data_IF_229529742837
#
_entry.id   IF_229529742837
#
_cell.length_a   1.000
_cell.length_b   1.000
_cell.length_c   1.000
_cell.angle_alpha   90.00
_cell.angle_beta   90.00
_cell.angle_gamma   90.00
#
_symmetry.space_group_name_H-M   'P 1'
#
loop_
_entity.id
_entity.type
_entity.pdbx_description
1 polymer ?
#
# COMPACT_ATOMS: atom_id res chain seq x y z
N UNK A 1 40.87 -2.71 8.39
CA UNK A 1 40.85 -2.30 9.29
C UNK A 1 40.03 -1.72 10.43
N UNK A 2 40.05 -0.06 10.12
CA UNK A 2 39.18 0.51 11.11
C UNK A 2 37.55 0.21 10.89
N UNK A 3 37.34 0.35 9.91
CA UNK A 3 35.86 -0.37 9.45
C UNK A 3 35.04 -1.52 10.12
N UNK A 4 36.07 -2.36 9.96
CA UNK A 4 35.41 -3.66 11.21
C UNK A 4 35.68 -3.35 12.80
N UNK A 5 36.14 -1.94 12.95
CA UNK A 5 35.74 -1.73 14.29
C UNK A 5 35.19 -1.03 14.39
N UNK A 6 34.72 -0.22 13.64
CA UNK A 6 33.75 0.75 13.99
C UNK A 6 32.50 0.28 13.45
N UNK A 7 32.17 -1.14 13.05
CA UNK A 7 31.21 -1.77 12.85
C UNK A 7 30.87 -2.61 14.14
N UNK A 8 32.37 -2.79 14.82
CA UNK A 8 32.02 -3.55 16.23
C UNK A 8 31.33 -2.56 17.46
N UNK A 9 32.02 -1.00 17.20
CA UNK A 9 31.91 -0.55 18.79
C UNK A 9 31.60 1.33 18.43
N UNK A 10 31.31 1.04 17.04
CA UNK A 10 30.11 2.59 17.18
C UNK A 10 28.65 2.25 17.39
N UNK A 11 27.80 3.29 16.91
CA UNK A 11 26.14 3.17 17.47
C UNK A 11 25.96 2.59 15.91
N UNK A 12 26.75 2.04 14.97
CA UNK A 12 26.13 1.40 13.50
C UNK A 12 25.50 0.13 13.83
N UNK A 13 25.69 -0.22 14.60
CA UNK A 13 24.65 -1.93 14.60
C UNK A 13 23.97 -1.71 15.19
N UNK A 14 23.74 -0.73 16.19
CA UNK A 14 22.12 0.14 17.07
C UNK A 14 21.71 0.45 16.01
N UNK A 15 21.84 1.10 15.21
CA UNK A 15 21.10 2.02 14.18
C UNK A 15 20.27 1.10 13.23
N UNK A 16 21.23 -0.25 12.42
CA UNK A 16 20.71 -0.93 11.97
C UNK A 16 19.92 -1.96 12.78
N UNK A 17 20.36 -2.50 14.07
CA UNK A 17 19.22 -3.50 14.48
C UNK A 17 18.00 -2.60 14.88
N UNK A 18 17.83 -0.98 15.33
CA UNK A 18 16.62 -0.34 16.14
C UNK A 18 15.79 0.00 14.55
N UNK A 19 16.53 0.20 13.46
CA UNK A 19 15.53 -0.07 11.94
C UNK A 19 14.90 -1.35 11.99
N UNK A 20 15.70 -2.26 12.25
CA UNK A 20 14.52 -3.43 12.01
C UNK A 20 13.79 -3.86 13.48
N UNK A 21 14.00 -4.07 14.47
CA UNK A 21 13.32 -3.85 15.65
C UNK A 21 12.18 -2.66 15.77
N UNK A 22 12.33 -1.47 15.27
CA UNK A 22 11.23 -0.81 15.28
C UNK A 22 10.46 -0.84 13.70
N UNK A 23 10.95 -1.28 12.78
CA UNK A 23 10.03 -1.56 11.58
C UNK A 23 8.75 -2.87 11.79
N UNK A 24 10.04 -3.52 12.27
CA UNK A 24 9.16 -5.08 12.42
C UNK A 24 7.91 -4.52 13.54
N UNK A 25 8.52 -4.38 14.44
CA UNK A 25 7.62 -3.60 15.39
C UNK A 25 5.94 -2.94 15.33
N UNK A 26 6.33 -2.34 14.47
CA UNK A 26 5.16 -1.43 14.08
C UNK A 26 4.62 -2.34 13.13
N UNK A 27 5.12 -2.65 12.23
CA UNK A 27 4.31 -3.96 11.26
C UNK A 27 3.22 -4.54 11.75
N UNK A 28 3.70 -5.57 13.12
CA UNK A 28 3.41 -6.70 13.69
C UNK A 28 2.40 -6.13 15.09
N UNK A 29 2.83 -4.79 15.58
CA UNK A 29 1.96 -4.69 16.73
C UNK A 29 0.77 -3.98 16.37
N UNK A 30 0.61 -2.99 15.12
CA UNK A 30 -0.43 -2.63 14.67
C UNK A 30 -1.44 -3.12 13.75
N UNK A 31 -2.52 -3.46 13.58
CA UNK A 31 -3.19 -3.41 12.76
C UNK A 31 -3.57 -2.34 11.71
N UNK A 32 -2.53 -2.19 11.13
CA UNK A 32 -2.68 -1.34 10.04
C UNK A 32 -3.14 -1.48 8.84
N UNK A 33 -3.08 -0.47 7.71
CA UNK A 33 -3.94 -0.73 6.24
C UNK A 33 -2.96 -1.74 5.53
N UNK A 34 -1.75 -1.80 5.88
CA UNK A 34 -0.55 -2.92 5.36
C UNK A 34 -1.16 -4.26 5.49
N UNK A 35 -1.69 -4.83 5.65
CA UNK A 35 -2.32 -5.63 6.12
C UNK A 35 -4.08 -6.39 5.81
N UNK A 36 -4.55 -5.24 5.54
CA UNK A 36 -6.06 -5.32 4.88
C UNK A 36 -6.69 -4.38 3.45
N UNK A 37 -5.56 -4.60 2.52
CA UNK A 37 -5.73 -3.80 1.24
C UNK A 37 -5.20 -4.76 0.45
N UNK A 38 -5.54 -3.80 -0.73
CA UNK A 38 -5.59 -5.68 -2.03
C UNK A 38 -3.82 -6.07 -2.27
N UNK A 39 -2.82 -4.47 -1.75
CA UNK A 39 -1.51 -5.63 -1.42
C UNK A 39 -0.73 -5.50 -0.33
N UNK A 40 -1.36 -6.32 0.15
CA UNK A 40 -0.78 -6.60 1.61
C UNK A 40 0.92 -6.42 1.88
N UNK A 41 1.55 -6.38 2.42
CA UNK A 41 2.94 -6.00 2.84
C UNK A 41 3.48 -7.07 2.60
N UNK A 42 2.90 -8.64 3.11
CA UNK A 42 3.11 -10.29 3.05
C UNK A 42 2.69 -10.97 1.82
N UNK A 43 2.44 -10.26 1.43
CA UNK A 43 1.60 -11.16 -0.05
C UNK A 43 2.10 -10.57 -1.23
N UNK A 44 2.14 -9.22 -1.73
CA UNK A 44 2.71 -8.68 -2.97
C UNK A 44 3.88 -8.08 -2.59
N UNK A 45 5.10 -8.44 -4.02
CA UNK A 45 6.15 -7.45 -3.95
C UNK A 45 6.12 -6.07 -4.02
N UNK A 46 5.20 -5.75 -4.90
CA UNK A 46 4.87 -4.14 -5.04
C UNK A 46 4.66 -3.92 -3.76
N UNK A 47 3.59 -4.50 -2.83
CA UNK A 47 2.77 -3.64 -1.47
C UNK A 47 4.31 -3.67 -0.64
N UNK A 48 5.04 -4.77 -0.18
CA UNK A 48 6.39 -4.76 0.35
C UNK A 48 7.11 -3.28 0.31
N UNK A 49 7.36 -3.20 -1.14
CA UNK A 49 8.28 -2.39 -1.81
C UNK A 49 7.05 -0.62 -1.33
N UNK A 50 6.18 -0.13 -1.53
CA UNK A 50 5.34 0.60 -1.11
C UNK A 50 5.04 0.93 0.31
N UNK A 51 4.37 -0.26 0.97
CA UNK A 51 4.70 -0.45 2.47
C UNK A 51 5.83 0.00 3.07
N UNK A 52 6.92 -0.68 2.82
CA UNK A 52 8.14 -0.44 3.07
C UNK A 52 8.33 1.24 3.02
N UNK A 53 8.35 2.03 1.58
CA UNK A 53 8.56 3.50 1.79
C UNK A 53 7.43 4.34 2.43
N UNK A 54 5.98 3.79 2.84
CA UNK A 54 5.09 4.23 3.82
C UNK A 54 5.66 4.10 5.46
N UNK A 55 6.62 3.27 5.30
CA UNK A 55 7.00 3.69 7.22
C UNK A 55 8.21 4.59 7.57
N UNK A 56 8.48 5.06 6.30
CA UNK A 56 9.60 6.54 6.53
C UNK A 56 8.78 7.70 7.16
N UNK A 57 7.42 7.39 7.32
CA UNK A 57 6.68 8.50 7.99
C UNK A 57 7.23 8.12 9.40
N UNK A 58 7.51 7.16 9.70
CA UNK A 58 7.94 7.08 11.43
C UNK A 58 9.11 6.71 11.25
N UNK A 59 9.99 6.23 10.14
CA UNK A 59 11.31 5.97 10.50
C UNK A 59 12.52 7.17 10.28
N UNK A 60 11.64 8.31 9.65
CA UNK A 60 12.58 9.45 9.06
C UNK A 60 13.07 10.44 10.74
N UNK A 61 12.17 10.69 11.86
CA UNK A 61 12.23 10.98 13.18
C UNK A 61 13.37 10.15 13.73
N UNK A 62 12.95 8.72 13.89
CA UNK A 62 14.18 7.89 14.21
C UNK A 62 15.42 8.08 13.77
N UNK A 63 15.91 7.92 12.41
CA UNK A 63 16.93 7.69 11.94
C UNK A 63 17.37 9.41 11.58
N UNK A 64 16.59 10.55 11.49
CA UNK A 64 17.27 11.80 11.95
C UNK A 64 17.77 12.13 13.00
N UNK A 65 17.16 11.70 14.64
CA UNK A 65 18.04 11.95 15.59
C UNK A 65 18.58 10.95 16.34
N UNK A 66 18.77 9.88 15.61
CA UNK A 66 19.78 8.75 15.86
C UNK A 66 21.26 8.97 15.23
N UNK A 67 21.00 9.76 14.13
CA UNK A 67 21.85 10.32 13.32
C UNK A 67 22.70 11.20 13.48
N UNK A 68 21.37 12.47 14.79
CA UNK A 68 22.65 13.19 14.96
C UNK A 68 22.77 12.90 16.46
N UNK A 69 22.39 12.14 17.36
CA UNK A 69 22.70 11.32 18.38
C UNK A 69 24.62 10.87 18.19
N UNK A 70 24.85 10.54 16.88
CA UNK A 70 26.25 9.55 16.39
C UNK A 70 27.06 11.02 16.03
N UNK A 71 26.14 12.15 15.48
CA UNK A 71 27.22 13.22 14.86
C UNK A 71 27.63 14.05 16.39
N UNK A 72 27.20 13.59 17.25
CA UNK A 72 27.64 14.81 18.61
C UNK A 72 28.80 13.91 19.27
N UNK A 73 28.72 12.51 18.96
CA UNK A 73 29.43 11.24 19.82
C UNK A 73 31.21 12.16 20.33
N UNK A 74 32.09 12.54 19.48
CA UNK A 74 33.28 13.28 19.13
C UNK A 74 33.13 14.66 20.52
N UNK A 75 32.10 15.39 20.33
CA UNK A 75 32.12 16.27 20.28
C UNK A 75 31.77 16.09 22.20
N UNK A 76 30.53 14.95 22.22
CA UNK A 76 30.66 14.47 23.73
C UNK A 76 32.00 14.10 24.46
N UNK A 77 32.82 13.31 23.79
CA UNK A 77 33.90 12.78 24.22
C UNK A 77 35.00 14.30 24.68
N UNK A 78 35.32 14.97 24.22
CA UNK A 78 35.87 16.02 24.30
C UNK A 78 36.84 15.58 23.72
N UNK A 79 36.96 15.13 22.34
CA UNK A 79 38.68 14.18 21.58
C UNK A 79 39.06 15.41 20.25
N UNK A 80 37.94 16.59 20.24
CA UNK A 80 38.02 17.28 19.17
C UNK A 80 39.38 18.30 19.12
N UNK A 81 39.84 18.60 20.23
CA UNK A 81 40.74 19.14 20.48
C UNK A 81 42.22 18.33 20.26
N UNK A 82 42.39 17.27 20.82
CA UNK A 82 43.37 15.81 20.67
C UNK A 82 43.40 15.38 18.84
N UNK A 83 41.84 15.52 18.53
CA UNK A 83 41.84 15.55 16.89
C UNK A 83 42.50 16.37 16.03
N UNK A 84 42.33 17.71 16.32
CA UNK A 84 42.77 19.25 16.01
C UNK A 84 44.40 19.41 15.71
N UNK A 85 45.02 18.24 16.34
CA UNK A 85 46.31 18.38 16.30
C UNK A 85 46.51 17.22 15.40
N UNK A 86 46.10 16.73 14.76
CA UNK A 86 46.60 15.27 14.13
C UNK A 86 46.33 16.36 12.48
N UNK A 87 47.17 15.42 11.49
CA UNK A 87 47.73 15.68 10.07
C UNK A 87 46.65 15.45 9.61
N UNK A 88 45.64 15.06 9.79
CA UNK A 88 44.58 13.82 8.57
C UNK A 88 43.21 14.62 8.39
N UNK A 89 43.22 15.10 7.29
CA UNK A 89 42.04 16.16 6.90
C UNK A 89 40.45 15.28 7.40
N UNK A 90 39.43 16.13 8.12
CA UNK A 90 38.46 15.70 8.72
C UNK A 90 37.62 14.94 7.72
N UNK A 91 37.36 14.74 6.35
CA UNK A 91 36.35 13.84 5.56
C UNK A 91 37.24 12.52 5.94
N UNK A 92 38.95 12.27 6.05
CA UNK A 92 39.22 11.02 5.85
C UNK A 92 38.86 10.07 7.24
N UNK A 93 38.71 11.11 8.33
CA UNK A 93 38.40 10.41 9.39
C UNK A 93 36.90 9.94 9.79
N UNK A 94 35.64 11.18 9.20
CA UNK A 94 34.62 10.94 9.71
C UNK A 94 33.71 9.55 7.90
N UNK A 95 34.70 9.46 7.38
CA UNK A 95 34.76 8.03 6.16
C UNK A 95 34.33 6.88 6.30
N UNK A 96 34.87 6.59 7.52
CA UNK A 96 34.63 5.12 8.14
C UNK A 96 33.62 4.91 8.91
N UNK A 97 33.29 6.16 9.71
CA UNK A 97 32.07 6.08 10.55
C UNK A 97 30.78 5.99 10.16
N UNK A 98 31.08 7.18 8.84
CA UNK A 98 29.71 7.26 7.59
C UNK A 98 29.42 5.74 7.17
N UNK A 99 30.54 5.13 6.68
CA UNK A 99 30.52 3.97 5.85
C UNK A 99 29.73 3.31 6.70
N UNK A 100 30.34 2.86 7.99
CA UNK A 100 29.73 1.66 8.65
C UNK A 100 28.38 1.81 9.34
N UNK A 101 27.80 3.20 9.35
CA UNK A 101 26.71 3.63 9.25
C UNK A 101 25.51 3.28 8.53
N UNK A 102 25.92 4.07 7.11
CA UNK A 102 25.81 3.82 5.87
C UNK A 102 25.47 2.02 5.31
N UNK A 103 26.21 1.33 6.01
CA UNK A 103 26.50 0.11 5.46
C UNK A 103 25.06 -0.76 6.58
N UNK A 104 25.13 -0.38 7.80
CA UNK A 104 24.38 -0.76 9.34
C UNK A 104 23.33 -0.56 8.48
N UNK A 105 22.58 0.98 8.30
CA UNK A 105 21.02 1.00 7.94
C UNK A 105 20.90 0.30 6.53
N UNK A 106 21.70 0.16 5.32
CA UNK A 106 21.14 -0.95 4.30
C UNK A 106 21.10 -2.11 4.90
N UNK A 107 21.81 -2.34 5.42
CA UNK A 107 22.25 -3.94 6.08
C UNK A 107 20.39 -4.19 6.46
N UNK A 108 20.21 -3.36 7.40
CA UNK A 108 19.04 -3.22 7.96
C UNK A 108 17.76 -3.40 7.49
N UNK A 109 17.72 -2.45 6.36
CA UNK A 109 16.82 -2.14 5.35
C UNK A 109 17.07 -3.25 4.53
N UNK A 110 17.67 -4.16 4.22
CA UNK A 110 17.49 -5.73 3.67
C UNK A 110 17.15 -6.97 4.30
N UNK A 111 17.30 -6.94 5.80
CA UNK A 111 16.81 -7.81 6.50
C UNK A 111 15.12 -7.75 6.27
N UNK A 112 15.15 -6.37 6.59
CA UNK A 112 13.25 -6.15 6.92
C UNK A 112 12.71 -6.50 5.29
N UNK A 113 13.47 -6.58 4.21
CA UNK A 113 12.62 -6.58 2.85
C UNK A 113 13.18 -7.95 2.96
N UNK A 114 13.91 -8.78 3.51
CA UNK A 114 14.21 -10.46 3.41
C UNK A 114 13.47 -11.29 3.87
N UNK A 115 12.93 -10.19 5.62
CA UNK A 115 11.84 -11.24 6.21
C UNK A 115 10.33 -11.03 5.78
N UNK A 116 9.72 -9.83 5.00
CA UNK A 116 8.73 -9.52 3.73
C UNK A 116 8.91 -10.63 2.54
N UNK A 117 9.85 -10.39 2.50
CA UNK A 117 10.05 -11.21 0.65
C UNK A 117 10.03 -12.53 1.16
N UNK A 118 10.54 -12.82 2.10
CA UNK A 118 10.18 -14.78 2.60
C UNK A 118 8.69 -15.16 2.60
N UNK A 119 7.94 -14.51 3.18
CA UNK A 119 6.76 -14.45 3.40
C UNK A 119 5.94 -13.87 2.00
N UNK A 120 6.11 -12.88 1.34
CA UNK A 120 5.95 -12.62 -0.12
C UNK A 120 6.35 -13.69 -1.16
N UNK A 121 7.30 -14.38 -0.63
CA UNK A 121 7.65 -15.04 -1.95
C UNK A 121 6.71 -16.75 -1.38
N UNK A 122 6.32 -17.03 -0.69
CA UNK A 122 5.40 -17.88 0.07
C UNK A 122 3.61 -17.66 -0.50
N UNK A 123 3.05 -16.48 -0.62
CA UNK A 123 2.01 -16.10 -0.72
C UNK A 123 1.73 -15.62 -2.35
N UNK A 124 2.32 -15.29 -3.17
CA UNK A 124 2.29 -14.19 -4.61
C UNK A 124 2.56 -15.55 -5.72
N UNK A 125 1.56 -14.88 -6.71
CA UNK A 125 1.54 -15.76 -8.13
C UNK A 125 2.40 -14.79 -9.01
N UNK A 126 2.39 -13.23 -8.49
CA UNK A 126 2.90 -12.68 -9.65
C UNK A 126 4.27 -11.53 -9.00
N UNK A 127 5.30 -11.77 -10.02
CA UNK A 127 6.72 -11.42 -9.53
C UNK A 127 7.09 -10.46 -10.47
N UNK A 128 7.34 -9.12 -10.52
CA UNK A 128 7.39 -7.85 -10.43
C UNK A 128 8.68 -7.32 -10.95
N UNK A 129 9.86 -7.22 -11.38
CA UNK A 129 10.98 -7.04 -11.47
C UNK A 129 11.12 -5.41 -11.04
N UNK A 130 10.12 -4.90 -11.58
CA UNK A 130 9.56 -3.38 -11.15
C UNK A 130 9.78 -3.00 -10.00
N UNK A 131 9.61 -3.92 -8.93
CA UNK A 131 9.37 -3.50 -7.19
C UNK A 131 10.67 -3.12 -6.57
N UNK A 132 11.91 -3.63 -7.17
CA UNK A 132 13.45 -3.45 -6.56
C UNK A 132 13.33 -1.99 -6.82
N UNK A 133 13.91 -1.11 -8.11
CA UNK A 133 14.35 -0.15 -8.02
C UNK A 133 13.08 1.04 -6.92
N UNK A 134 11.43 0.45 -6.78
CA UNK A 134 10.45 1.05 -6.27
C UNK A 134 11.11 1.28 -4.43
N UNK A 135 11.94 -0.23 -4.01
CA UNK A 135 12.12 -0.67 -2.84
C UNK A 135 13.58 0.52 -2.81
N UNK A 136 14.41 -0.02 -3.82
CA UNK A 136 15.68 0.69 -3.62
C UNK A 136 16.04 2.00 -3.21
N UNK A 137 14.71 2.89 -3.35
CA UNK A 137 14.82 4.29 -2.89
C UNK A 137 14.95 4.81 -1.59
N UNK A 138 14.54 3.05 -0.81
CA UNK A 138 14.69 3.43 0.82
C UNK A 138 16.32 3.48 1.22
N UNK A 139 17.21 2.83 0.43
CA UNK A 139 18.12 3.34 0.81
C UNK A 139 19.33 4.27 0.71
N UNK A 140 18.90 5.47 -0.45
CA UNK A 140 19.82 6.74 -0.34
C UNK A 140 18.99 7.76 0.77
N UNK A 141 17.39 7.17 0.88
CA UNK A 141 16.42 7.93 1.58
C UNK A 141 16.58 7.78 3.48
N UNK A 142 16.92 6.58 3.80
CA UNK A 142 17.67 6.28 5.53
C UNK A 142 18.91 6.54 5.28
N UNK A 143 19.91 6.63 4.61
CA UNK A 143 20.98 7.14 4.19
C UNK A 143 21.43 8.06 4.48
N UNK A 144 20.96 9.23 3.69
CA UNK A 144 20.76 10.76 3.54
C UNK A 144 20.25 11.38 4.95
N UNK A 145 18.65 10.80 5.14
CA UNK A 145 17.89 11.28 6.75
C UNK A 145 19.27 11.05 7.64
N UNK A 146 19.72 10.00 8.03
CA UNK A 146 20.99 9.75 8.51
C UNK A 146 22.08 10.84 8.78
N UNK A 147 22.69 11.16 7.70
CA UNK A 147 24.06 11.90 7.73
C UNK A 147 23.46 13.36 7.82
N UNK A 148 22.16 13.48 7.20
CA UNK A 148 21.84 15.13 7.14
C UNK A 148 21.91 15.18 9.16
N UNK A 149 21.25 14.12 9.98
CA UNK A 149 21.14 14.35 11.19
C UNK A 149 22.61 14.05 11.65
N UNK A 150 23.71 13.47 11.38
CA UNK A 150 25.01 13.39 11.97
C UNK A 150 25.45 14.67 11.52
N UNK A 151 24.97 15.59 10.36
CA UNK A 151 26.13 16.80 10.15
C UNK A 151 25.09 17.71 11.20
N UNK A 152 24.00 17.76 11.29
CA UNK A 152 23.02 18.63 12.17
C UNK A 152 23.77 18.60 13.95
N UNK A 153 23.83 17.23 14.14
CA UNK A 153 24.59 17.32 15.62
C UNK A 153 25.75 17.13 15.74
N UNK A 154 26.73 17.36 14.80
CA UNK A 154 28.03 17.91 14.95
C UNK A 154 27.96 19.35 14.77
N UNK A 155 27.29 20.41 14.47
CA UNK A 155 26.80 21.55 14.45
C UNK A 155 25.99 21.97 15.84
N UNK A 156 25.46 21.39 16.66
CA UNK A 156 24.25 21.55 17.69
C UNK A 156 24.93 20.37 18.70
N UNK A 157 26.06 20.40 19.24
CA UNK A 157 26.05 19.48 19.94
C UNK A 157 25.62 19.48 21.31
N UNK A 158 23.89 19.21 21.31
CA UNK A 158 23.44 19.46 22.81
C UNK A 158 22.85 18.15 23.27
N UNK A 159 22.35 17.71 24.04
CA UNK A 159 21.55 16.86 24.55
C UNK A 159 20.39 16.66 24.28
N UNK A 160 19.59 18.07 23.73
CA UNK A 160 18.02 17.95 23.66
C UNK A 160 18.17 18.03 22.03
N UNK A 161 19.47 17.82 21.20
CA UNK A 161 19.39 18.08 19.37
C UNK A 161 18.81 16.68 18.95
N UNK A 162 19.04 15.68 19.46
CA UNK A 162 18.69 14.51 18.92
C UNK A 162 16.53 14.41 19.21
N UNK A 163 15.62 14.43 19.96
CA UNK A 163 14.68 14.47 20.20
C UNK A 163 14.09 15.85 19.38
N UNK A 164 14.51 16.97 19.46
CA UNK A 164 13.82 18.12 18.98
C UNK A 164 13.62 17.51 17.65
N UNK A 165 15.28 17.82 17.43
CA UNK A 165 15.55 16.99 15.51
C UNK A 165 14.34 15.83 15.41
N UNK A 166 13.89 14.45 15.93
CA UNK A 166 12.82 13.73 15.45
C UNK A 166 11.62 14.50 15.73
N UNK A 167 11.67 15.16 16.35
CA UNK A 167 9.77 15.92 16.79
C UNK A 167 9.50 16.40 15.87
N UNK A 168 10.62 17.48 15.48
CA UNK A 168 10.38 18.74 13.96
C UNK A 168 10.30 17.69 12.91
N UNK A 169 11.14 16.75 12.51
CA UNK A 169 10.90 16.02 11.26
C UNK A 169 9.43 14.81 11.11
N UNK A 170 9.06 14.79 12.54
CA UNK A 170 7.51 14.40 12.21
C UNK A 170 6.06 15.24 12.14
N UNK A 171 6.43 16.44 13.05
CA UNK A 171 5.69 17.33 12.57
C UNK A 171 6.19 18.60 11.50
N UNK A 172 7.06 18.26 10.47
CA UNK A 172 7.71 18.34 9.04
C UNK A 172 6.48 17.71 7.86
N UNK A 173 6.75 16.50 8.00
CA UNK A 173 5.95 15.57 7.63
C UNK A 173 4.61 15.52 7.70
N UNK A 174 3.82 15.19 8.71
CA UNK A 174 2.48 15.68 9.10
C UNK A 174 2.11 16.81 8.17
N UNK A 175 2.91 17.86 8.45
CA UNK A 175 2.12 19.65 7.27
C UNK A 175 2.86 19.32 6.26
N UNK A 176 3.24 18.71 6.21
CA UNK A 176 3.67 18.22 4.44
C UNK A 176 2.70 17.57 3.77
N UNK A 177 1.56 16.51 4.46
CA UNK A 177 0.87 15.32 4.15
C UNK A 177 -0.85 16.07 4.15
N UNK A 178 -0.61 17.07 5.21
CA UNK A 178 -1.39 17.94 5.50
C UNK A 178 -1.89 18.90 4.59
N UNK A 179 -0.86 19.29 3.65
CA UNK A 179 -0.44 20.89 2.65
C UNK A 179 -0.70 19.96 1.56
N UNK A 180 -0.68 18.62 1.56
CA UNK A 180 -0.83 18.14 -0.16
C UNK A 180 0.46 18.15 -0.92
N UNK A 181 1.20 19.60 -1.26
CA UNK A 181 2.33 20.52 -1.55
C UNK A 181 3.40 19.97 -0.86
N UNK A 182 4.53 19.36 -0.79
CA UNK A 182 5.39 19.03 -1.88
C UNK A 182 5.02 17.16 -1.79
N UNK A 183 4.55 16.46 -1.44
CA UNK A 183 3.83 14.82 -1.09
C UNK A 183 4.89 14.14 -1.50
N UNK A 184 4.86 14.49 -3.22
CA UNK A 184 6.20 14.10 -4.06
C UNK A 184 7.10 13.60 -3.37
N UNK A 185 8.23 14.86 -2.58
CA UNK A 185 9.16 14.88 -1.65
C UNK A 185 9.63 14.21 -0.98
N UNK A 186 8.46 13.53 0.02
CA UNK A 186 8.02 12.06 0.82
C UNK A 186 7.84 11.03 0.09
N UNK A 187 8.50 9.98 0.21
CA UNK A 187 9.30 8.44 -0.34
C UNK A 187 7.38 7.37 -0.01
N UNK A 188 7.15 8.36 1.07
CA UNK A 188 5.43 8.06 1.30
C UNK A 188 4.18 8.04 0.52
N UNK A 189 3.90 7.00 0.16
CA UNK A 189 2.70 6.88 -0.58
C UNK A 189 1.27 6.95 0.42
N UNK A 190 0.32 7.37 0.10
CA UNK A 190 -1.10 7.52 0.38
C UNK A 190 -1.56 5.99 0.73
N UNK A 191 -2.28 5.23 1.84
CA UNK A 191 -2.99 3.87 1.68
C UNK A 191 -3.87 3.85 0.57
N UNK A 192 -4.57 4.14 0.27
CA UNK A 192 -5.29 4.11 -0.89
C UNK A 192 -4.82 3.85 -2.26
N UNK A 193 -3.83 4.25 -2.38
CA UNK A 193 -2.89 4.17 -3.63
C UNK A 193 -2.19 2.96 -3.67
N UNK A 194 -2.09 2.24 -2.83
CA UNK A 194 -0.99 0.85 -2.96
C UNK A 194 -1.96 -0.31 -3.18
N UNK A 195 -2.05 -0.36 -4.23
CA UNK A 195 -2.81 -1.53 -4.84
C UNK A 195 -2.00 -2.49 -5.41
N UNK A 196 -2.47 -3.81 -5.84
CA UNK A 196 -1.80 -4.65 -6.47
C UNK A 196 -1.49 -4.43 -7.83
N UNK A 197 -2.79 -3.59 -8.36
CA UNK A 197 -2.74 -3.00 -10.04
C UNK A 197 -2.16 -1.72 -10.23
N UNK A 198 -0.86 -1.29 -9.37
CA UNK A 198 -0.51 0.01 -9.16
C UNK A 198 1.01 -0.33 -8.97
N UNK A 199 1.79 0.82 -9.51
CA UNK A 199 3.15 0.65 -9.57
C UNK A 199 3.76 1.85 -9.31
N UNK A 200 4.77 2.58 -9.14
CA UNK A 200 5.49 4.01 -8.84
C UNK A 200 5.91 4.08 -9.91
N UNK A 201 5.88 5.63 -10.70
CA UNK A 201 6.24 6.55 -11.75
C UNK A 201 7.99 5.53 -11.47
N UNK A 202 8.68 5.40 -12.53
CA UNK A 202 9.87 5.34 -12.70
C UNK A 202 10.78 6.84 -12.77
N UNK A 203 10.49 8.26 -13.02
CA UNK A 203 10.78 9.28 -12.82
C UNK A 203 10.63 9.46 -11.22
N UNK A 204 9.39 9.42 -11.24
CA UNK A 204 9.44 9.41 -9.23
C UNK A 204 10.63 8.84 -8.49
N UNK A 205 10.68 7.61 -8.71
CA UNK A 205 11.57 6.71 -7.76
C UNK A 205 12.79 7.11 -8.10
N UNK A 206 13.73 7.46 -9.39
CA UNK A 206 14.64 8.09 -9.84
C UNK A 206 15.15 9.33 -9.15
N UNK A 207 13.50 10.58 -9.14
CA UNK A 207 13.92 11.66 -8.50
C UNK A 207 14.08 11.67 -7.40
N UNK A 208 13.14 10.63 -6.13
CA UNK A 208 13.55 10.79 -5.14
C UNK A 208 14.67 10.02 -4.36
N UNK A 209 15.45 8.95 -5.13
CA UNK A 209 16.56 8.76 -5.02
C UNK A 209 18.31 9.89 -5.28
N UNK A 210 17.92 10.83 -6.21
CA UNK A 210 18.74 12.12 -6.46
C UNK A 210 18.52 13.00 -4.86
N UNK A 211 16.86 13.28 -4.84
CA UNK A 211 16.67 14.33 -3.55
C UNK A 211 17.29 13.50 -2.49
N UNK A 212 16.93 12.44 -2.23
CA UNK A 212 17.82 11.72 -1.07
C UNK A 212 19.43 11.88 -1.13
N UNK A 213 20.34 11.43 -2.12
CA UNK A 213 21.52 11.56 -2.21
C UNK A 213 21.88 13.12 -1.96
N UNK A 214 21.14 13.79 -2.16
CA UNK A 214 21.70 14.85 -2.53
C UNK A 214 21.20 16.12 -0.86
N UNK A 215 20.23 15.07 -0.03
CA UNK A 215 20.13 15.45 1.38
C UNK A 215 21.39 15.16 1.91
N UNK A 216 21.91 13.51 1.53
CA UNK A 216 22.90 12.74 2.23
C UNK A 216 24.28 13.70 2.42
N UNK A 217 24.55 14.56 1.18
CA UNK A 217 25.72 14.99 0.61
C UNK A 217 26.11 16.25 1.11
N UNK A 218 24.92 16.97 1.49
CA UNK A 218 24.56 17.96 2.33
C UNK A 218 24.73 17.83 3.53
N UNK A 219 24.40 16.53 4.52
CA UNK A 219 24.79 16.14 5.60
C UNK A 219 26.13 16.03 6.04
N UNK A 220 26.47 15.38 4.74
CA UNK A 220 28.12 15.09 4.95
C UNK A 220 28.99 16.47 4.95
N UNK A 221 28.52 16.97 3.46
CA UNK A 221 29.44 18.53 4.14
C UNK A 221 29.15 19.13 5.31
N UNK A 222 28.10 18.83 6.26
CA UNK A 222 27.95 19.74 6.83
C UNK A 222 28.94 19.43 8.05
N UNK A 223 29.02 18.35 8.26
CA UNK A 223 29.68 17.51 9.37
C UNK A 223 31.39 17.59 8.89
N UNK A 224 31.92 17.87 7.77
CA UNK A 224 33.63 18.45 7.11
C UNK A 224 33.58 19.84 7.58
N UNK A 225 32.29 21.08 7.19
CA UNK A 225 32.23 21.88 7.56
C UNK A 225 33.18 23.15 8.16
N UNK A 226 34.18 23.50 8.69
CA UNK A 226 34.47 24.10 9.75
C UNK A 226 34.19 25.75 9.38
N UNK A 227 34.28 26.73 8.68
CA UNK A 227 33.99 27.55 8.23
C UNK A 227 32.41 28.00 8.07
N UNK A 228 31.91 29.25 8.36
CA UNK A 228 30.66 29.52 8.23
C UNK A 228 30.39 29.62 6.96
N UNK A 229 31.09 30.08 6.14
CA UNK A 229 30.86 29.79 4.73
C UNK A 229 31.06 28.75 3.75
N UNK A 230 31.69 28.33 4.81
CA UNK A 230 31.88 26.47 4.15
C UNK A 230 30.67 25.49 4.30
N UNK A 231 30.09 26.01 5.21
CA UNK A 231 28.53 25.64 6.13
C UNK A 231 27.12 26.01 5.30
N UNK A 232 27.41 27.30 4.60
CA UNK A 232 26.55 27.87 3.67
C UNK A 232 26.74 26.92 2.11
N UNK A 233 28.21 27.17 1.92
CA UNK A 233 28.19 26.36 0.86
C UNK A 233 27.86 25.08 0.86
N UNK A 234 27.47 24.05 2.17
CA UNK A 234 27.49 22.87 2.03
C UNK A 234 25.86 22.87 1.60
N UNK A 235 25.15 23.80 1.39
CA UNK A 235 23.50 23.43 1.40
C UNK A 235 23.40 22.97 -0.41
N UNK A 236 24.42 23.38 -1.01
CA UNK A 236 24.76 23.67 -2.74
C UNK A 236 24.28 21.95 -3.17
N UNK A 237 24.10 20.72 -2.63
CA UNK A 237 23.80 19.68 -3.06
C UNK A 237 22.61 19.39 -3.11
N UNK A 238 21.94 20.01 -1.99
CA UNK A 238 20.57 19.44 -1.76
C UNK A 238 19.70 21.08 -3.05
N UNK A 239 20.22 21.83 -2.85
CA UNK A 239 19.63 23.12 -3.90
C UNK A 239 19.79 22.84 -5.23
N UNK A 240 20.84 22.11 -5.56
CA UNK A 240 21.42 21.36 -7.16
C UNK A 240 20.10 20.12 -7.34
N UNK A 241 20.12 19.34 -6.13
CA UNK A 241 19.36 18.27 -6.32
C UNK A 241 17.25 18.57 -6.48
N UNK A 242 17.19 19.40 -5.43
CA UNK A 242 15.90 20.60 -5.63
C UNK A 242 15.75 21.14 -6.82
N UNK A 243 16.63 21.97 -7.35
CA UNK A 243 16.29 22.76 -8.50
C UNK A 243 16.07 21.38 -10.17
N UNK A 244 16.74 20.10 -9.64
CA UNK A 244 16.10 19.05 -10.80
C UNK A 244 14.96 18.62 -9.88
N UNK A 245 14.38 18.01 -8.84
CA UNK A 245 13.58 17.35 -8.85
C UNK A 245 12.11 17.90 -8.43
N UNK A 246 12.01 19.45 -7.89
CA UNK A 246 10.91 20.42 -8.41
C UNK A 246 10.13 20.31 -9.75
N UNK A 247 11.39 20.99 -10.72
CA UNK A 247 10.41 20.64 -12.05
C UNK A 247 9.95 19.22 -12.29
N UNK A 248 10.72 18.03 -12.12
CA UNK A 248 10.32 16.75 -13.00
C UNK A 248 8.96 16.27 -11.88
N UNK A 249 8.99 16.76 -10.67
CA UNK A 249 7.84 15.90 -10.05
C UNK A 249 6.38 17.07 -10.04
N UNK A 250 6.66 18.32 -10.38
CA UNK A 250 5.56 18.94 -10.62
C UNK A 250 5.26 19.55 -12.14
N UNK A 251 5.57 17.73 -12.82
CA UNK A 251 4.94 17.58 -14.62
C UNK A 251 4.40 16.39 -14.16
N UNK A 252 4.10 15.65 -12.86
CA UNK A 252 3.72 13.98 -12.56
C UNK A 252 2.29 14.65 -12.25
N UNK A 253 1.47 13.88 -13.22
CA UNK A 253 0.17 14.10 -12.75
C UNK A 253 -0.38 13.44 -11.43
N UNK A 254 0.29 12.21 -11.39
CA UNK A 254 0.29 10.80 -10.36
C UNK A 254 1.27 10.04 -9.60
N UNK A 255 2.13 10.29 -8.44
CA UNK A 255 3.02 9.32 -8.17
C UNK A 255 2.75 7.82 -8.18
N UNK A 256 1.78 7.52 -8.78
CA UNK A 256 1.71 6.11 -8.57
C UNK A 256 0.56 6.03 -10.17
N UNK A 257 1.01 5.15 -10.81
CA UNK A 257 0.49 4.93 -12.12
C UNK A 257 0.18 3.30 -12.28
N UNK A 258 -0.96 2.66 -13.42
CA UNK A 258 -1.54 1.65 -13.66
C UNK A 258 -0.07 0.61 -13.57
N UNK A 259 -0.03 -0.31 -13.21
CA UNK A 259 0.95 -1.81 -13.40
C UNK A 259 0.24 -2.26 -14.54
N UNK A 260 0.24 -2.01 -15.53
CA UNK A 260 0.17 -2.36 -17.11
C UNK A 260 0.32 -4.13 -17.40
N UNK A 261 1.26 -4.73 -16.49
CA UNK A 261 1.62 -6.15 -16.82
C UNK A 261 0.52 -7.50 -15.85
N UNK A 262 0.54 -6.56 -14.15
CA UNK A 262 -0.35 -6.79 -13.24
C UNK A 262 -1.91 -7.24 -14.03
N UNK A 263 -2.24 -5.93 -14.70
CA UNK A 263 -3.69 -5.96 -15.18
C UNK A 263 -4.15 -6.51 -16.54
N UNK A 264 -2.79 -7.58 -16.93
CA UNK A 264 -3.53 -8.66 -17.89
C UNK A 264 -4.49 -9.34 -17.58
N UNK A 265 -5.19 -9.71 -17.98
CA UNK A 265 -6.23 -10.88 -17.72
C UNK A 265 -5.50 -12.35 -18.21
N UNK A 266 -5.49 -12.95 -17.83
CA UNK A 266 -5.28 -14.52 -17.13
C UNK A 266 -6.47 -15.26 -17.50
N UNK A 267 -6.79 -16.01 -18.29
CA UNK A 267 -8.32 -16.98 -18.35
C UNK A 267 -8.77 -18.32 -18.42
N UNK A 268 -8.87 -18.92 -18.05
CA UNK A 268 -9.65 -20.08 -17.63
C UNK A 268 -10.82 -20.39 -19.10
N UNK A 269 -10.39 -20.67 -20.21
CA UNK A 269 -11.47 -21.35 -21.12
C UNK A 269 -11.98 -22.07 -21.30
N UNK A 270 -12.02 -23.68 -20.46
CA UNK A 270 -11.97 -25.13 -20.90
C UNK A 270 -14.23 -24.74 -20.56
N UNK A 271 -14.41 -23.92 -20.44
CA UNK A 271 -15.79 -24.06 -20.23
C UNK A 271 -16.52 -22.23 -20.18
N UNK A 272 -17.85 -22.43 -19.53
CA UNK A 272 -17.84 -20.81 -19.40
C UNK A 272 -16.55 -19.60 -19.22
N UNK A 273 -16.39 -18.60 -19.44
CA UNK A 273 -15.08 -18.03 -19.29
C UNK A 273 -15.02 -17.25 -17.95
N UNK A 274 -13.52 -17.58 -17.09
CA UNK A 274 -13.29 -17.13 -15.99
C UNK A 274 -11.86 -16.46 -15.83
N UNK A 275 -11.92 -15.36 -16.07
CA UNK A 275 -10.49 -14.39 -15.83
C UNK A 275 -10.48 -14.24 -14.67
N UNK A 276 -9.18 -14.07 -14.47
CA UNK A 276 -8.52 -13.27 -13.30
C UNK A 276 -7.21 -12.03 -13.87
N UNK A 277 -7.05 -11.18 -13.19
CA UNK A 277 -5.53 -10.40 -13.56
C UNK A 277 -4.22 -11.49 -13.01
N UNK A 278 -3.70 -10.97 -13.84
CA UNK A 278 -2.02 -11.76 -13.68
C UNK A 278 -1.75 -11.80 -12.58
N UNK A 279 -1.87 -10.33 -11.93
CA UNK A 279 -1.57 -10.34 -10.13
C UNK A 279 -2.43 -11.40 -9.19
N UNK A 280 -3.37 -11.58 -9.85
CA UNK A 280 -4.39 -12.72 -9.17
C UNK A 280 -4.15 -14.02 -9.39
N UNK A 281 -3.57 -14.57 -11.00
CA UNK A 281 -3.67 -15.45 -11.22
C UNK A 281 -3.71 -16.71 -10.66
N UNK A 282 -3.00 -17.13 -9.61
CA UNK A 282 -2.87 -17.85 -8.52
C UNK A 282 -4.29 -18.55 -7.12
N UNK A 283 -4.99 -17.69 -7.78
CA UNK A 283 -6.40 -17.68 -7.62
C UNK A 283 -7.38 -18.50 -8.15
N UNK A 284 -6.76 -18.57 -9.62
CA UNK A 284 -7.68 -18.94 -10.82
C UNK A 284 -7.95 -20.22 -10.75
N UNK A 285 -7.24 -20.86 -10.19
CA UNK A 285 -7.86 -22.71 -9.89
C UNK A 285 -9.02 -22.74 -8.51
N UNK A 286 -8.62 -21.42 -8.15
CA UNK A 286 -9.63 -21.89 -6.29
C UNK A 286 -11.15 -21.13 -7.35
N UNK A 287 -10.91 -20.39 -7.96
CA UNK A 287 -12.26 -19.44 -8.60
C UNK A 287 -12.86 -20.17 -9.66
N UNK A 288 -11.82 -20.87 -10.53
CA UNK A 288 -13.00 -21.55 -11.78
C UNK A 288 -14.67 -22.48 -11.37
N UNK A 289 -14.36 -23.53 -10.46
CA UNK A 289 -15.14 -24.46 -10.00
C UNK A 289 -16.58 -23.17 -9.40
N UNK A 290 -16.33 -22.71 -8.26
CA UNK A 290 -17.76 -21.62 -7.86
C UNK A 290 -18.17 -20.47 -8.42
N UNK A 291 -17.21 -20.01 -9.40
CA UNK A 291 -17.81 -19.18 -10.87
C UNK A 291 -18.46 -20.16 -11.93
N UNK A 292 -18.32 -21.29 -12.11
CA UNK A 292 -19.14 -21.92 -13.29
C UNK A 292 -20.03 -22.18 -12.69
N UNK A 293 -20.44 -22.99 -11.45
CA UNK A 293 -21.48 -23.05 -10.83
C UNK A 293 -22.35 -22.04 -10.32
N UNK A 294 -21.66 -20.66 -10.16
CA UNK A 294 -22.44 -19.21 -10.14
C UNK A 294 -22.97 -19.25 -11.35
N UNK A 295 -22.06 -19.18 -12.56
CA UNK A 295 -23.23 -19.53 -14.28
C UNK A 295 -23.97 -19.90 -14.29
N UNK A 296 -23.89 -21.55 -13.84
CA UNK A 296 -24.70 -22.30 -13.93
C UNK A 296 -26.28 -21.72 -13.42
N UNK A 297 -26.07 -21.65 -11.78
CA UNK A 297 -27.36 -20.83 -11.43
C UNK A 297 -28.03 -19.56 -12.21
N UNK A 298 -27.61 -18.96 -12.48
CA UNK A 298 -27.71 -17.63 -12.82
C UNK A 298 -28.03 -18.12 -14.39
N UNK A 299 -28.61 -18.71 -15.05
CA UNK A 299 -28.53 -20.08 -15.80
C UNK A 299 -29.91 -19.69 -16.17
N UNK A 300 -31.09 -19.30 -15.03
CA UNK A 300 -32.44 -19.15 -14.62
C UNK A 300 -32.85 -18.07 -14.84
N UNK A 301 -31.87 -16.70 -15.24
CA UNK A 301 -32.36 -15.56 -16.16
C UNK A 301 -32.61 -16.01 -17.30
N UNK A 302 -33.61 -15.41 -17.93
CA UNK A 302 -33.89 -14.90 -20.09
C UNK A 302 -32.37 -14.52 -20.27
N UNK A 303 -31.71 -13.83 -20.04
CA UNK A 303 -30.50 -13.34 -20.53
C UNK A 303 -29.58 -13.68 -19.33
N UNK A 304 -28.16 -14.68 -19.08
CA UNK A 304 -27.87 -14.83 -18.39
C UNK A 304 -26.54 -14.56 -18.59
N UNK A 305 -25.67 -14.16 -17.64
CA UNK A 305 -24.00 -14.00 -17.97
C UNK A 305 -23.84 -15.03 -18.41
N UNK A 306 -22.22 -14.90 -19.15
CA UNK A 306 -21.83 -15.77 -19.84
C UNK A 306 -20.34 -16.45 -19.41
N UNK A 307 -20.07 -15.10 -18.59
CA UNK A 307 -18.07 -15.12 -17.82
C UNK A 307 -18.27 -14.64 -16.79
N UNK A 308 -17.51 -15.04 -16.04
CA UNK A 308 -16.71 -14.33 -14.60
C UNK A 308 -15.54 -13.41 -15.18
N UNK A 309 -15.26 -12.18 -15.05
CA UNK A 309 -13.68 -11.37 -15.26
C UNK A 309 -13.33 -10.62 -14.36
N UNK A 310 -12.37 -10.21 -13.38
CA UNK A 310 -11.66 -9.18 -12.64
C UNK A 310 -11.73 -8.46 -13.20
N UNK A 311 -12.22 -7.83 -12.37
CA UNK A 311 -12.12 -5.66 -12.84
C UNK A 311 -10.96 -5.19 -11.27
N UNK A 312 -9.80 -4.46 -11.99
CA UNK A 312 -9.44 -3.56 -10.93
C UNK A 312 -10.48 -2.90 -9.92
N UNK A 313 -10.52 -2.86 -8.69
CA UNK A 313 -11.03 -1.76 -7.70
C UNK A 313 -11.03 -0.36 -8.57
N UNK A 314 -12.34 0.27 -9.30
CA UNK A 314 -12.25 1.54 -10.13
C UNK A 314 -13.06 2.27 -8.73
N UNK A 315 -13.50 3.68 -9.23
CA UNK A 315 -14.21 4.35 -7.91
C UNK A 315 -15.64 4.07 -8.99
N UNK A 316 -15.86 3.82 -10.19
CA UNK A 316 -17.39 3.42 -11.02
C UNK A 316 -17.31 1.73 -10.63
N UNK A 317 -18.50 1.38 -9.58
CA UNK A 317 -19.06 0.09 -9.42
C UNK A 317 -19.87 -0.21 -10.56
N UNK A 318 -19.50 0.11 -11.61
CA UNK A 318 -20.67 -0.31 -12.93
C UNK A 318 -20.02 -1.46 -13.38
N UNK A 319 -20.94 -2.21 -13.83
CA UNK A 319 -20.87 -3.65 -14.59
C UNK A 319 -20.37 -3.26 -16.01
N UNK A 320 -19.04 -3.33 -16.53
CA UNK A 320 -18.60 -3.28 -17.60
C UNK A 320 -19.13 -3.45 -19.34
N UNK A 321 -20.04 -5.23 -19.06
CA UNK A 321 -20.96 -5.73 -19.68
C UNK A 321 -22.08 -6.16 -18.98
N UNK A 322 -23.27 -6.56 -19.42
CA UNK A 322 -24.15 -7.28 -19.21
C UNK A 322 -24.30 -8.94 -18.91
N UNK A 323 -22.99 -9.22 -19.96
CA UNK A 323 -22.62 -10.35 -20.19
C UNK A 323 -21.74 -10.95 -19.34
N UNK A 324 -21.26 -10.17 -18.28
CA UNK A 324 -20.05 -10.44 -17.16
C UNK A 324 -20.40 -10.40 -16.23
N UNK A 325 -20.05 -11.14 -15.29
CA UNK A 325 -20.02 -11.15 -13.34
C UNK A 325 -18.77 -10.49 -13.28
N UNK A 326 -18.77 -9.31 -12.91
CA UNK A 326 -17.73 -8.79 -11.74
C UNK A 326 -16.82 -9.27 -10.77
N UNK A 327 -15.43 -9.86 -10.98
CA UNK A 327 -14.93 -10.37 -9.48
C UNK A 327 -14.58 -8.64 -9.11
N UNK A 328 -14.15 -8.91 -7.68
CA UNK A 328 -13.33 -8.12 -6.95
C UNK A 328 -12.63 -8.33 -5.90
N UNK A 329 -11.29 -8.15 -5.96
CA UNK A 329 -10.75 -8.89 -4.89
C UNK A 329 -10.25 -7.69 -4.01
N UNK A 330 -10.77 -7.31 -2.91
CA UNK A 330 -10.88 -6.04 -1.85
C UNK A 330 -9.57 -6.54 -0.83
N UNK A 331 -10.03 -7.64 -0.40
CA UNK A 331 -9.02 -8.37 1.14
C UNK A 331 -8.88 -9.58 1.06
N UNK A 332 -7.45 -10.26 -0.24
CA UNK A 332 -6.59 -11.62 -0.33
C UNK A 332 -8.17 -12.17 -0.83
N UNK A 333 -7.51 -13.32 -1.12
CA UNK A 333 -8.11 -14.17 -1.68
C UNK A 333 -9.56 -15.02 -0.77
N UNK A 334 -10.83 -15.15 -0.95
CA UNK A 334 -11.63 -15.68 -0.25
C UNK A 334 -11.36 -17.58 -0.67
N UNK A 335 -11.14 -18.23 0.19
CA UNK A 335 -10.55 -19.35 0.32
C UNK A 335 -11.86 -20.43 0.17
N UNK A 336 -12.66 -20.14 0.41
CA UNK A 336 -14.01 -21.26 0.92
C UNK A 336 -14.86 -20.81 -0.78
N UNK A 337 -14.43 -21.49 -1.24
CA UNK A 337 -15.62 -22.10 -2.39
C UNK A 337 -16.81 -21.48 -2.26
N UNK A 338 -17.77 -22.04 -1.06
CA UNK A 338 -19.30 -21.56 -1.26
C UNK A 338 -19.17 -19.96 -1.03
N UNK A 339 -18.53 -19.49 -0.10
CA UNK A 339 -18.07 -18.47 0.06
C UNK A 339 -18.48 -17.25 -1.24
N UNK A 340 -17.16 -17.78 -2.16
CA UNK A 340 -17.00 -17.55 -3.64
C UNK A 340 -18.07 -16.98 -4.43
N UNK A 341 -18.63 -18.75 -4.59
CA UNK A 341 -19.99 -18.48 -5.31
C UNK A 341 -21.15 -17.46 -4.70
N UNK A 342 -21.36 -17.64 -3.42
CA UNK A 342 -22.63 -16.65 -3.24
C UNK A 342 -22.08 -15.66 -3.30
N UNK A 343 -20.71 -14.89 -3.38
CA UNK A 343 -20.61 -13.69 -3.69
C UNK A 343 -20.67 -13.24 -4.92
N UNK A 344 -20.59 -14.36 -5.72
CA UNK A 344 -20.33 -13.78 -7.42
C UNK A 344 -21.68 -13.90 -7.82
N UNK A 345 -23.10 -14.99 -6.63
CA UNK A 345 -24.30 -14.49 -6.87
C UNK A 345 -24.97 -13.18 -6.63
N UNK A 346 -24.39 -12.20 -5.58
CA UNK A 346 -25.06 -11.75 -4.97
C UNK A 346 -25.41 -10.42 -5.92
N UNK A 347 -26.53 -9.80 -5.68
CA UNK A 347 -27.35 -8.76 -6.71
C UNK A 347 -27.42 -9.62 -7.96
N UNK A 348 -27.83 -10.63 -8.20
CA UNK A 348 -27.92 -11.52 -9.27
C UNK A 348 -26.89 -11.52 -10.27
N UNK A 349 -25.73 -11.18 -9.99
CA UNK A 349 -24.28 -11.34 -10.36
C UNK A 349 -23.96 -9.81 -11.19
N UNK A 350 -24.45 -9.01 -9.94
CA UNK A 350 -24.03 -7.62 -10.27
C UNK A 350 -23.10 -6.57 -8.73
N UNK A 351 -22.18 -5.80 -9.26
CA UNK A 351 -21.47 -5.16 -8.22
C UNK A 351 -22.66 -4.50 -7.50
N UNK A 352 -22.19 -4.09 -6.34
CA UNK A 352 -22.90 -3.37 -5.51
C UNK A 352 -23.41 -1.59 -5.78
N UNK A 353 -24.42 -1.36 -5.65
CA UNK A 353 -24.68 0.57 -6.01
C UNK A 353 -24.79 1.30 -4.76
N UNK A 354 -24.34 0.94 -3.85
CA UNK A 354 -24.44 1.65 -2.97
C UNK A 354 -23.03 2.73 -2.53
N UNK A 355 -23.15 3.65 -2.70
CA UNK A 355 -22.51 4.75 -2.88
C UNK A 355 -22.89 5.87 -1.55
N UNK A 356 -23.42 5.50 -0.72
CA UNK A 356 -23.68 6.39 0.29
C UNK A 356 -23.80 5.86 1.42
N UNK A 357 -23.14 6.74 2.79
CA UNK A 357 -23.59 6.55 4.15
C UNK A 357 -24.23 6.22 5.01
N UNK A 358 -25.47 6.53 4.09
CA UNK A 358 -27.23 6.96 4.79
C UNK A 358 -27.50 5.31 4.77
N UNK A 359 -27.68 4.60 6.02
CA UNK A 359 -27.64 3.37 6.71
C UNK A 359 -29.05 2.56 6.12
N UNK A 360 -30.02 3.45 6.24
CA UNK A 360 -31.28 3.27 5.20
C UNK A 360 -31.58 2.18 4.16
N UNK A 361 -30.42 3.54 3.23
CA UNK A 361 -30.82 2.87 1.73
C UNK A 361 -29.48 2.09 2.09
N UNK A 362 -28.37 1.37 2.51
CA UNK A 362 -27.60 0.56 2.15
C UNK A 362 -28.02 -1.02 2.62
N UNK A 363 -29.56 -0.80 4.13
CA UNK A 363 -29.94 -1.70 4.36
C UNK A 363 -30.91 -2.56 3.14
N UNK A 364 -31.31 -1.49 2.62
CA UNK A 364 -32.84 -1.89 1.81
C UNK A 364 -31.94 -2.68 0.39
N UNK A 365 -30.87 -1.66 0.09
CA UNK A 365 -30.14 -2.62 -1.23
C UNK A 365 -29.41 -3.68 -0.62
N UNK A 366 -28.48 -3.89 0.22
CA UNK A 366 -28.09 -5.38 0.74
C UNK A 366 -29.45 -6.01 0.67
N UNK A 367 -30.46 -5.93 1.31
CA UNK A 367 -31.51 -6.57 1.39
C UNK A 367 -32.00 -7.49 0.40
N UNK A 368 -32.58 -6.72 -0.44
CA UNK A 368 -32.38 -6.57 -2.04
C UNK A 368 -31.93 -7.90 -2.92
N UNK A 369 -30.81 -7.35 -2.41
CA UNK A 369 -29.21 -8.72 -2.96
C UNK A 369 -29.06 -9.50 -2.08
N UNK A 370 -29.61 -10.00 -0.58
CA UNK A 370 -29.94 -11.07 0.37
C UNK A 370 -30.92 -11.84 -0.58
N UNK A 371 -32.16 -10.88 -0.70
CA UNK A 371 -33.30 -11.91 -1.64
C UNK A 371 -32.95 -11.89 -3.06
N UNK A 372 -32.40 -11.98 -4.18
CA UNK A 372 -32.15 -12.65 -4.83
C UNK A 372 -30.78 -13.24 -5.27
N UNK A 373 -30.13 -13.66 -4.17
CA UNK A 373 -28.82 -15.00 -3.77
C UNK A 373 -29.96 -15.57 -3.86
N UNK A 374 -30.80 -15.22 -2.42
CA UNK A 374 -31.57 -16.55 -1.89
C UNK A 374 -32.72 -17.44 -2.96
N UNK A 375 -33.25 -16.31 -4.33
CA UNK A 375 -33.57 -17.01 -4.95
C UNK A 375 -32.92 -18.04 -5.99
N UNK A 376 -31.50 -17.61 -6.23
CA UNK A 376 -30.78 -19.01 -6.97
C UNK A 376 -30.38 -20.14 -6.13
N UNK A 377 -30.34 -19.48 -5.30
CA UNK A 377 -29.81 -20.80 -4.34
C UNK A 377 -30.59 -21.64 -3.40
N UNK A 378 -32.50 -21.05 -3.59
CA UNK A 378 -33.43 -21.80 -3.10
C UNK A 378 -32.97 -21.74 -1.34
N UNK A 379 -32.35 -20.88 -0.96
CA UNK A 379 -32.25 -20.63 1.15
C UNK A 379 -31.96 -19.32 1.34
N UNK A 380 -33.11 -19.10 2.17
CA UNK A 380 -32.76 -17.67 2.69
C UNK A 380 -31.83 -17.83 3.64
N UNK A 381 -30.40 -16.70 2.94
CA UNK A 381 -29.10 -16.60 4.33
C UNK A 381 -28.63 -15.89 3.79
N UNK A 382 -27.48 -14.73 4.56
CA UNK A 382 -27.09 -13.62 4.15
C UNK A 382 -25.70 -14.30 3.15
N UNK A 383 -25.41 -13.36 2.63
CA UNK A 383 -23.79 -13.75 1.79
C UNK A 383 -22.88 -13.23 2.48
N UNK A 384 -21.50 -13.58 1.76
CA UNK A 384 -20.15 -13.34 2.89
C UNK A 384 -20.00 -11.75 3.01
N UNK A 385 -20.30 -10.88 4.39
CA UNK A 385 -20.27 -9.63 4.59
C UNK A 385 -21.42 -8.64 4.26
N UNK A 386 -22.79 -9.76 4.30
CA UNK A 386 -23.71 -8.61 4.66
C UNK A 386 -24.49 -9.12 5.52
N UNK A 387 -23.60 -9.38 6.60
CA UNK A 387 -24.37 -9.96 7.87
C UNK A 387 -24.54 -8.82 9.39
N UNK A 388 -24.25 -7.71 9.01
CA UNK A 388 -24.54 -6.61 10.26
C UNK A 388 -26.16 -5.99 9.10
N UNK A 389 -26.25 -6.50 8.11
CA UNK A 389 -27.53 -5.92 7.53
C UNK A 389 -28.62 -7.10 7.70
N UNK A 390 -28.12 -8.34 7.64
CA UNK A 390 -29.44 -9.27 7.99
C UNK A 390 -29.73 -9.24 9.20
N UNK A 391 -28.91 -8.79 10.43
CA UNK A 391 -29.19 -9.04 11.88
C UNK A 391 -29.82 -7.61 11.86
N UNK A 392 -30.04 -6.31 10.96
CA UNK A 392 -30.82 -5.07 11.06
C UNK A 392 -32.20 -5.35 10.42
N UNK A 393 -32.30 -5.92 9.59
CA UNK A 393 -33.60 -6.13 8.74
C UNK A 393 -33.79 -7.43 8.34
N UNK A 394 -33.47 -8.66 9.03
CA UNK A 394 -33.84 -10.13 8.85
C UNK A 394 -35.66 -9.76 8.63
N UNK A 395 -36.28 -9.42 9.15
CA UNK A 395 -37.87 -9.72 9.16
C UNK A 395 -38.07 -8.98 8.20
N UNK A 396 -37.67 -7.89 7.53
CA UNK A 396 -37.98 -7.24 6.24
C UNK A 396 -37.56 -8.03 5.09
N UNK A 397 -36.04 -8.57 4.94
CA UNK A 397 -36.17 -9.51 4.51
C UNK A 397 -36.65 -10.86 4.09
N UNK A 398 -37.00 -11.23 5.30
CA UNK A 398 -37.92 -12.17 5.11
C UNK A 398 -39.19 -12.28 4.66
N UNK A 399 -40.18 -10.91 4.96
CA UNK A 399 -40.87 -11.12 4.28
C UNK A 399 -40.88 -10.51 2.48
N UNK A 400 -39.80 -10.22 2.23
CA UNK A 400 -39.64 -9.92 0.71
C UNK A 400 -39.43 -10.98 0.04
N UNK A 401 -38.93 -12.10 0.90
CA UNK A 401 -38.20 -12.97 -0.16
C UNK A 401 -39.37 -14.22 0.31
N UNK A 402 -40.27 -14.44 1.21
CA UNK A 402 -41.72 -15.12 1.09
C UNK A 402 -43.11 -14.29 0.25
N UNK A 403 -43.06 -12.63 -0.10
CA UNK A 403 -43.44 -12.52 -1.21
C UNK A 403 -43.30 -13.11 -2.15
N UNK A 404 -41.82 -13.13 -2.54
CA UNK A 404 -41.19 -13.47 -4.04
C UNK A 404 -41.61 -15.17 -4.47
N UNK A 405 -41.50 -15.36 -3.32
CA UNK A 405 -41.74 -17.29 -3.02
C UNK A 405 -42.99 -17.41 -3.46
N UNK A 406 -43.97 -16.82 -3.15
CA UNK A 406 -45.36 -16.47 -3.50
C UNK A 406 -45.66 -16.67 -5.06
N UNK A 407 -45.29 -16.21 -5.60
CA UNK A 407 -45.70 -15.94 -7.31
C UNK A 407 -45.34 -17.30 -7.99
N UNK A 408 -46.19 -17.01 -9.14
CA UNK A 408 -45.44 -17.95 -10.27
C UNK A 408 -43.71 -17.89 -10.82
N UNK A 409 -43.41 -18.75 -11.14
CA UNK A 409 -42.21 -19.43 -11.52
C UNK A 409 -41.55 -18.02 -12.47
N UNK A 410 -42.40 -18.35 -13.62
CA UNK A 410 -41.81 -17.25 -14.41
C UNK A 410 -42.05 -15.24 -13.96
N UNK A 411 -43.12 -15.25 -13.33
CA UNK A 411 -42.96 -13.69 -12.60
C UNK A 411 -41.84 -13.67 -11.70
N UNK A 412 -41.46 -14.26 -10.68
CA UNK A 412 -40.08 -14.47 -9.95
C UNK A 412 -38.73 -14.39 -10.64
N UNK A 413 -38.80 -15.18 -11.87
CA UNK A 413 -37.55 -15.00 -12.82
C UNK A 413 -37.63 -14.06 -13.72
N UNK A 414 -38.85 -13.29 -14.07
CA UNK A 414 -38.83 -11.64 -14.71
C UNK A 414 -38.69 -10.74 -13.73
N UNK A 415 -39.07 -10.86 -12.62
CA UNK A 415 -38.52 -9.83 -11.33
C UNK A 415 -36.99 -9.89 -11.26
N UNK A 416 -36.40 -11.04 -11.16
CA UNK A 416 -34.98 -10.83 -10.80
C UNK A 416 -34.49 -10.20 -12.32
N UNK A 417 -35.02 -10.87 -13.45
CA UNK A 417 -34.28 -10.18 -14.58
C UNK A 417 -34.01 -8.72 -14.25
N UNK A 418 -35.57 -8.28 -14.07
CA UNK A 418 -35.77 -6.69 -13.58
C UNK A 418 -34.73 -5.89 -13.11
N UNK A 419 -34.43 -6.59 -11.85
CA UNK A 419 -33.46 -6.54 -10.91
C UNK A 419 -32.30 -6.53 -11.29
N UNK A 420 -31.79 -7.24 -12.08
CA UNK A 420 -30.49 -7.16 -12.23
C UNK A 420 -30.55 -6.10 -13.27
N UNK A 421 -31.18 -6.17 -14.39
CA UNK A 421 -31.18 -5.01 -15.37
C UNK A 421 -31.29 -3.77 -14.88
N UNK A 422 -31.48 -3.46 -13.94
CA UNK A 422 -31.75 -2.21 -12.78
C UNK A 422 -30.14 -1.85 -12.28
N UNK A 423 -29.81 -3.22 -11.68
CA UNK A 423 -28.27 -3.20 -10.91
C UNK A 423 -27.21 -2.93 -11.71
N UNK A 424 -27.58 -3.27 -13.13
CA UNK A 424 -26.18 -3.14 -13.96
C UNK A 424 -25.89 -1.84 -14.29
N UNK A 425 -27.03 -1.13 -14.38
CA UNK A 425 -26.57 0.69 -14.63
C UNK A 425 -26.54 1.53 -13.30
N UNK A 426 -26.80 0.96 -12.19
CA UNK A 426 -27.11 1.14 -10.56
C UNK A 426 -28.58 2.33 -11.40
N UNK A 427 -29.68 1.90 -11.67
CA UNK A 427 -30.78 2.57 -11.70
C UNK A 427 -31.66 2.50 -11.02
N UNK A 428 -32.83 3.38 -10.22
CA UNK A 428 -33.65 3.40 -9.64
C UNK A 428 -33.58 3.13 -8.16
N UNK A 429 -34.59 2.59 -7.20
CA UNK A 429 -34.45 1.83 -6.07
C UNK A 429 -34.30 0.15 -6.40
N UNK A 430 -33.32 -0.10 -5.71
CA UNK A 430 -32.92 -1.52 -6.46
C UNK A 430 -34.39 -2.78 -4.97
N UNK A 431 -34.54 -2.26 -4.40
CA UNK A 431 -35.57 -2.86 -3.14
C UNK A 431 -36.66 -2.94 -3.69
N UNK A 432 -37.81 -1.70 -4.43
CA UNK A 432 -38.61 -2.07 -4.69
C UNK A 432 -39.13 -2.82 -5.94
N UNK A 433 -37.62 -3.02 -7.02
CA UNK A 433 -37.82 -4.25 -8.46
C UNK A 433 -37.86 -5.58 -7.84
N UNK A 434 -37.17 -5.48 -6.53
CA UNK A 434 -37.08 -7.25 -5.84
C UNK A 434 -38.39 -7.06 -4.81
N UNK A 435 -39.29 -6.15 -5.08
CA UNK A 435 -41.19 -6.21 -3.98
C UNK A 435 -42.06 -6.09 -5.40
N UNK A 436 -41.86 -5.06 -6.30
CA UNK A 436 -42.43 -4.98 -7.67
C UNK A 436 -42.89 -6.22 -8.48
#
# INVERSE_FOLDING_TARGET
MILRTELRRSTAPVLGIGLVVFSLGLVYSLSGPWWKNTAPWHEQWIGLAQWTRYLTLFLWPFVLGIGAWQGMRDGRSRVTELFASAPKPMWRRLLPTVGAVSIALTAGYLVLLAVGGVQVAANASYFPIGWLPVAGVMVPALVGIALLGFGIGRLLPSLITPPVLAVAALAAQIAVIQRGWPLLLTPAFEAPDITVFTTVDPAVTATQALWFTGIGATGFCLAVAARARARVAALLPVALAAAVTVPVLSGVDSPVVADEDARVLVCDTDGPRVCVMRAHEGYLPALVGPAREALALLGKLPSPPTSVTEYPPADDFRSPSPDVVPVLFFAGPVTDPERLKLTLLAGAGTPSCVHTSDWDTVTSQVGARIVATSWFTGELAPYPGSDDVWDAAEDDIRATWQELRSLPAAEQAARMAAYREAALDCRGDLSTLATA
#
